data_IF_667143951481
#
_entry.id   IF_667143951481
#
_cell.length_a   1.000
_cell.length_b   1.000
_cell.length_c   1.000
_cell.angle_alpha   90.00
_cell.angle_beta   90.00
_cell.angle_gamma   90.00
#
_symmetry.space_group_name_H-M   'P 1'
#
loop_
_entity.id
_entity.type
_entity.pdbx_description
1 polymer ?
#
# COMPACT_ATOMS: atom_id res chain seq x y z
N UNK A 1 -58.06 15.04 40.41
CA UNK A 1 -58.91 13.82 41.10
C UNK A 1 -59.54 13.05 40.38
N UNK A 2 -59.28 11.97 39.80
CA UNK A 2 -59.52 10.84 39.60
C UNK A 2 -58.74 9.29 39.03
N UNK A 3 -59.40 8.38 40.20
CA UNK A 3 -58.21 6.98 40.22
C UNK A 3 -58.57 6.28 39.31
N UNK A 4 -57.57 5.51 38.61
CA UNK A 4 -57.72 4.84 37.33
C UNK A 4 -56.95 3.35 38.22
N UNK A 5 -58.36 2.37 38.34
CA UNK A 5 -57.67 1.07 38.87
C UNK A 5 -56.74 -0.10 38.12
N UNK A 6 -55.74 -0.24 38.54
CA UNK A 6 -55.23 -1.41 37.54
C UNK A 6 -56.07 -3.02 37.78
N UNK A 7 -56.65 -3.55 36.43
CA UNK A 7 -57.24 -4.35 37.04
C UNK A 7 -55.83 -5.96 36.14
N UNK A 8 -55.90 -6.53 37.33
CA UNK A 8 -54.50 -7.34 36.90
C UNK A 8 -55.29 -9.12 36.72
N UNK A 9 -55.42 -9.38 35.80
CA UNK A 9 -55.71 -10.58 35.06
C UNK A 9 -54.45 -11.79 35.53
N UNK A 10 -54.73 -12.53 36.46
CA UNK A 10 -53.74 -13.70 36.30
C UNK A 10 -54.37 -15.18 35.10
N UNK A 11 -53.79 -15.00 34.33
CA UNK A 11 -53.82 -16.14 33.34
C UNK A 11 -53.01 -17.61 33.77
N UNK A 12 -53.30 -18.54 34.10
CA UNK A 12 -52.65 -19.77 34.89
C UNK A 12 -52.66 -20.63 33.13
N UNK A 13 -51.24 -20.18 32.36
CA UNK A 13 -51.22 -21.17 31.54
C UNK A 13 -50.08 -22.89 31.84
N UNK A 14 -51.20 -23.73 31.87
CA UNK A 14 -50.89 -24.90 32.32
C UNK A 14 -49.78 -25.36 31.22
N UNK A 15 -48.22 -25.08 31.56
CA UNK A 15 -47.47 -25.64 30.66
C UNK A 15 -46.84 -26.63 30.66
N UNK A 16 -47.36 -27.40 29.64
CA UNK A 16 -46.17 -29.08 30.05
C UNK A 16 -44.97 -29.15 30.10
N UNK A 17 -44.01 -29.49 30.52
CA UNK A 17 -42.71 -29.52 30.80
C UNK A 17 -42.38 -30.48 29.64
N UNK A 18 -41.59 -29.87 28.69
CA UNK A 18 -41.76 -30.94 27.62
C UNK A 18 -39.62 -30.96 28.14
N UNK A 19 -39.69 -32.59 28.47
CA UNK A 19 -38.33 -33.36 28.74
C UNK A 19 -37.62 -33.20 27.32
N UNK A 20 -36.86 -32.49 26.81
CA UNK A 20 -36.14 -32.71 25.58
C UNK A 20 -35.00 -33.73 26.12
N UNK A 21 -34.13 -34.90 25.40
CA UNK A 21 -33.63 -35.83 25.95
C UNK A 21 -32.26 -34.84 25.93
N UNK A 22 -31.54 -34.87 27.05
CA UNK A 22 -30.20 -34.58 27.08
C UNK A 22 -29.09 -35.15 25.76
N UNK A 23 -29.32 -34.57 24.63
CA UNK A 23 -28.06 -34.52 24.03
C UNK A 23 -27.12 -35.00 24.27
N UNK A 24 -26.24 -36.06 23.80
CA UNK A 24 -25.04 -36.76 24.37
C UNK A 24 -23.70 -35.16 24.33
N UNK A 25 -23.24 -34.62 24.64
CA UNK A 25 -22.64 -33.12 24.82
C UNK A 25 -21.53 -34.05 24.18
N UNK A 26 -21.56 -33.44 22.62
CA UNK A 26 -20.33 -34.15 21.99
C UNK A 26 -19.02 -33.06 22.31
N UNK A 27 -17.95 -33.86 22.95
CA UNK A 27 -17.02 -33.19 23.78
C UNK A 27 -16.44 -32.60 22.47
N UNK A 28 -16.43 -30.61 22.31
CA UNK A 28 -15.46 -30.16 21.29
C UNK A 28 -14.32 -30.87 21.72
N UNK A 29 -13.71 -31.10 20.32
CA UNK A 29 -12.31 -31.15 20.68
C UNK A 29 -11.22 -30.52 21.39
N UNK A 30 -10.78 -30.70 22.43
CA UNK A 30 -9.09 -29.66 22.81
C UNK A 30 -8.89 -28.95 21.71
N UNK A 31 -9.05 -27.52 21.57
CA UNK A 31 -8.37 -26.36 21.25
C UNK A 31 -6.60 -26.64 21.20
N UNK A 32 -6.14 -26.83 19.67
CA UNK A 32 -4.66 -26.91 19.73
C UNK A 32 -4.14 -26.14 20.50
N UNK A 33 -3.05 -26.58 21.45
CA UNK A 33 -2.47 -25.88 22.19
C UNK A 33 -1.33 -24.88 21.23
N UNK A 34 -1.25 -23.91 21.44
CA UNK A 34 0.04 -23.21 20.95
C UNK A 34 1.36 -23.20 21.31
N UNK A 35 2.26 -23.38 21.26
CA UNK A 35 3.74 -23.71 21.39
C UNK A 35 4.74 -22.39 21.53
N UNK A 36 4.96 -22.34 22.75
CA UNK A 36 5.85 -20.61 23.02
C UNK A 36 7.31 -20.97 23.25
N UNK A 37 8.31 -20.49 22.78
CA UNK A 37 9.58 -21.03 22.53
C UNK A 37 10.10 -20.12 23.52
N UNK A 38 11.21 -20.67 24.15
CA UNK A 38 12.35 -19.61 25.00
C UNK A 38 12.47 -17.83 24.71
N UNK A 39 12.42 -17.83 23.53
CA UNK A 39 12.90 -16.79 22.88
C UNK A 39 11.44 -15.91 22.59
N UNK A 40 10.25 -16.37 22.62
CA UNK A 40 8.79 -15.87 22.23
C UNK A 40 8.33 -16.33 21.06
N UNK A 41 9.46 -16.91 19.94
CA UNK A 41 9.20 -17.45 19.40
C UNK A 41 7.27 -18.45 19.33
N UNK A 42 6.49 -18.35 18.16
CA UNK A 42 5.00 -18.99 18.14
C UNK A 42 5.23 -19.87 17.35
N UNK A 43 4.69 -21.46 17.92
CA UNK A 43 4.45 -22.07 16.87
C UNK A 43 2.36 -21.97 16.86
N UNK A 44 2.35 -21.35 15.69
CA UNK A 44 0.54 -21.80 15.33
C UNK A 44 -0.19 -22.71 14.59
N UNK A 45 -0.47 -23.74 15.64
CA UNK A 45 -1.61 -25.02 14.67
C UNK A 45 -2.39 -24.44 13.63
N UNK A 46 -1.88 -25.58 13.09
CA UNK A 46 -3.17 -25.22 11.52
C UNK A 46 -4.59 -24.88 11.56
N UNK A 47 -4.55 -23.56 11.05
CA UNK A 47 -6.21 -23.19 11.21
C UNK A 47 -6.49 -22.76 9.68
N UNK A 48 -7.93 -22.75 9.77
CA UNK A 48 -8.53 -22.12 9.01
C UNK A 48 -9.09 -20.47 8.85
N UNK A 49 -8.92 -19.88 8.59
CA UNK A 49 -9.00 -18.21 8.64
C UNK A 49 -10.31 -17.82 7.77
N UNK A 50 -11.24 -17.67 8.46
CA UNK A 50 -12.51 -17.04 7.34
C UNK A 50 -12.64 -15.66 6.61
N UNK A 51 -12.90 -15.71 5.13
CA UNK A 51 -13.20 -14.19 4.73
C UNK A 51 -13.95 -13.24 6.18
N UNK A 52 -13.29 -12.10 5.65
CA UNK A 52 -13.78 -11.26 6.80
C UNK A 52 -15.12 -10.55 6.51
N UNK A 53 -15.72 -10.32 7.55
CA UNK A 53 -17.18 -10.09 7.51
C UNK A 53 -17.79 -7.95 6.96
N UNK A 54 -16.42 -8.16 7.22
CA UNK A 54 -16.51 -6.02 7.26
C UNK A 54 -15.58 -5.51 4.89
N UNK A 55 -15.44 -6.52 4.48
CA UNK A 55 -15.61 -6.91 3.20
C UNK A 55 -16.87 -6.15 2.51
N UNK A 56 -16.45 -5.68 1.63
CA UNK A 56 -18.18 -5.05 0.58
C UNK A 56 -18.19 -6.82 -0.18
N UNK A 57 -19.54 -6.83 -1.03
CA UNK A 57 -19.53 -8.17 -1.49
C UNK A 57 -18.17 -8.08 -2.73
N UNK A 58 -18.22 -7.13 -3.62
CA UNK A 58 -16.86 -7.16 -4.59
C UNK A 58 -15.69 -7.51 -4.41
N UNK A 59 -15.02 -6.45 -3.31
CA UNK A 59 -13.90 -6.99 -2.48
C UNK A 59 -13.72 -8.64 -2.06
N UNK A 60 -14.90 -8.80 -1.16
CA UNK A 60 -14.67 -10.38 -1.28
C UNK A 60 -14.61 -11.35 -2.66
N UNK A 61 -15.11 -10.88 -3.44
CA UNK A 61 -14.87 -11.59 -4.90
C UNK A 61 -13.64 -11.39 -5.36
N UNK A 62 -13.17 -10.20 -5.30
CA UNK A 62 -11.89 -10.01 -5.56
C UNK A 62 -10.71 -10.44 -4.64
N UNK A 63 -10.84 -10.78 -3.56
CA UNK A 63 -9.97 -11.49 -2.83
C UNK A 63 -9.68 -13.01 -2.91
N UNK A 64 -10.89 -13.39 -3.09
CA UNK A 64 -11.30 -15.12 -3.74
C UNK A 64 -10.30 -15.56 -5.02
N UNK A 65 -10.74 -14.25 -5.88
CA UNK A 65 -10.01 -14.15 -6.85
C UNK A 65 -8.57 -14.05 -7.19
N UNK A 66 -8.05 -13.32 -6.36
CA UNK A 66 -7.06 -13.19 -6.21
C UNK A 66 -6.18 -14.19 -5.31
N UNK A 67 -6.55 -14.57 -4.53
CA UNK A 67 -5.97 -15.76 -3.34
C UNK A 67 -5.97 -17.35 -4.58
N UNK A 68 -6.74 -17.13 -5.27
CA UNK A 68 -6.90 -18.10 -6.23
C UNK A 68 -5.86 -18.11 -7.39
N UNK A 69 -5.71 -16.97 -8.30
CA UNK A 69 -4.74 -16.82 -9.07
C UNK A 69 -3.00 -16.86 -8.64
N UNK A 70 -3.00 -16.34 -7.59
CA UNK A 70 -1.57 -16.45 -7.08
C UNK A 70 -1.03 -17.87 -6.86
N UNK A 71 -1.95 -18.66 -7.03
CA UNK A 71 -1.97 -20.36 -7.01
C UNK A 71 -1.33 -20.62 -8.39
N UNK A 72 -1.17 -19.66 -9.47
CA UNK A 72 -0.59 -19.98 -10.54
C UNK A 72 0.71 -19.61 -10.80
N UNK A 73 1.63 -20.28 -10.84
CA UNK A 73 3.35 -19.65 -11.01
C UNK A 73 3.35 -18.89 -12.22
N UNK A 74 2.76 -18.94 -12.95
CA UNK A 74 2.29 -17.75 -14.27
C UNK A 74 2.06 -16.64 -13.80
N UNK A 75 1.12 -16.59 -13.24
CA UNK A 75 0.22 -15.29 -13.07
C UNK A 75 1.26 -14.10 -12.65
N UNK A 76 2.53 -14.31 -12.08
CA UNK A 76 3.15 -12.90 -12.34
C UNK A 76 3.63 -12.72 -13.38
N UNK A 77 3.95 -13.42 -14.21
CA UNK A 77 4.79 -13.07 -15.33
C UNK A 77 4.45 -11.90 -15.88
N UNK A 78 5.27 -11.27 -16.40
CA UNK A 78 5.07 -10.10 -17.19
C UNK A 78 4.72 -9.85 -18.32
N UNK A 79 3.43 -9.17 -18.90
CA UNK A 79 2.52 -9.23 -20.22
C UNK A 79 2.01 -8.21 -20.64
N UNK A 80 2.86 -7.28 -21.36
CA UNK A 80 2.76 -5.76 -22.12
C UNK A 80 3.44 -4.97 -20.63
N UNK A 81 4.65 -4.77 -19.71
CA UNK A 81 4.38 -4.48 -18.97
C UNK A 81 3.93 -4.42 -17.63
N UNK A 82 3.37 -5.37 -17.18
CA UNK A 82 2.25 -5.32 -15.98
C UNK A 82 2.15 -7.19 -15.68
N UNK A 83 1.75 -8.16 -14.60
CA UNK A 83 1.59 -8.74 -14.39
C UNK A 83 0.37 -9.67 -14.61
N UNK A 84 0.15 -10.30 -15.14
CA UNK A 84 -0.90 -10.91 -16.03
C UNK A 84 -2.27 -10.89 -15.53
N UNK A 85 -2.49 -10.78 -14.24
CA UNK A 85 -3.58 -10.56 -13.35
C UNK A 85 -4.11 -9.16 -13.36
N UNK A 86 -3.06 -8.43 -13.56
CA UNK A 86 -3.63 -6.81 -13.56
C UNK A 86 -4.08 -6.54 -15.13
N UNK A 87 -3.65 -7.19 -15.83
CA UNK A 87 -4.04 -6.67 -17.04
C UNK A 87 -5.75 -6.13 -17.27
N UNK A 88 -6.69 -7.15 -16.91
CA UNK A 88 -7.66 -6.44 -16.48
C UNK A 88 -7.98 -5.36 -15.94
N UNK A 89 -7.25 -5.09 -14.76
CA UNK A 89 -7.71 -3.65 -14.24
C UNK A 89 -7.29 -2.67 -15.03
N UNK A 90 -6.07 -2.66 -15.32
CA UNK A 90 -5.49 -1.32 -16.36
C UNK A 90 -6.43 -1.35 -17.23
N UNK A 91 -7.12 -2.24 -17.88
CA UNK A 91 -7.63 -2.22 -18.82
C UNK A 91 -9.27 -1.13 -18.50
N UNK A 92 -9.43 -1.13 -17.53
CA UNK A 92 -10.45 -0.61 -16.70
C UNK A 92 -9.84 0.67 -16.34
N UNK A 93 -8.94 1.09 -16.15
CA UNK A 93 -8.70 2.43 -15.25
C UNK A 93 -8.95 2.92 -17.11
N UNK A 94 -8.62 2.45 -18.30
CA UNK A 94 -8.31 3.25 -19.45
C UNK A 94 -10.20 3.52 -20.26
N UNK A 95 -11.25 2.61 -19.35
CA UNK A 95 -12.32 2.83 -19.64
C UNK A 95 -13.18 3.77 -18.71
N UNK A 96 -12.72 3.49 -17.76
CA UNK A 96 -13.32 4.78 -16.67
C UNK A 96 -12.69 6.15 -16.36
N UNK A 97 -11.44 6.12 -16.62
CA UNK A 97 -10.77 7.53 -16.38
C UNK A 97 -10.43 8.25 -17.73
N UNK A 98 -10.98 9.68 -18.29
CA UNK A 98 -10.03 10.26 -19.39
C UNK A 98 -9.07 10.69 -19.08
N UNK A 99 -7.76 10.36 -19.52
CA UNK A 99 -7.05 11.28 -19.40
C UNK A 99 -5.72 11.38 -20.77
N UNK A 100 -5.00 11.81 -20.67
CA UNK A 100 -4.19 11.95 -22.06
C UNK A 100 -2.79 12.10 -21.15
N UNK A 101 -2.10 10.97 -22.02
CA UNK A 101 -0.86 10.56 -21.66
C UNK A 101 0.18 10.67 -22.91
N UNK A 102 1.17 11.47 -22.37
CA UNK A 102 2.38 12.10 -22.77
C UNK A 102 3.64 11.23 -22.79
N UNK A 103 4.38 10.96 -23.74
CA UNK A 103 5.37 10.47 -23.64
C UNK A 103 6.47 11.65 -23.44
N UNK A 104 7.72 11.70 -22.97
CA UNK A 104 8.21 12.74 -22.78
C UNK A 104 9.84 12.37 -22.00
N UNK A 105 10.97 13.35 -22.10
CA UNK A 105 11.83 13.20 -21.16
C UNK A 105 12.25 14.92 -19.71
N UNK A 106 11.91 14.01 -18.92
CA UNK A 106 12.12 15.06 -18.13
C UNK A 106 13.37 15.40 -17.15
N UNK A 107 14.03 15.86 -16.82
CA UNK A 107 15.74 15.99 -16.38
C UNK A 107 16.55 14.93 -17.05
N UNK A 108 16.21 14.49 -18.32
CA UNK A 108 17.01 13.85 -18.93
C UNK A 108 16.46 12.03 -18.90
N UNK A 109 15.70 12.23 -18.39
CA UNK A 109 15.01 10.17 -17.58
C UNK A 109 13.63 10.75 -18.48
N UNK A 110 13.36 9.22 -18.86
CA UNK A 110 12.17 8.71 -19.05
C UNK A 110 11.61 9.15 -18.78
N UNK A 111 9.59 9.68 -18.78
CA UNK A 111 8.71 9.82 -18.05
C UNK A 111 7.05 9.47 -18.93
N UNK A 112 6.22 9.23 -18.50
CA UNK A 112 4.91 9.47 -18.39
C UNK A 112 4.24 10.45 -17.84
N UNK A 113 3.52 11.64 -18.68
CA UNK A 113 2.90 12.25 -17.67
C UNK A 113 1.26 12.41 -17.93
N UNK A 114 0.63 11.97 -17.53
CA UNK A 114 -0.68 12.02 -17.05
C UNK A 114 -1.60 13.18 -16.37
N UNK A 115 -2.43 13.51 -17.68
CA UNK A 115 -3.24 14.81 -17.62
C UNK A 115 -4.89 14.61 -17.42
N UNK A 116 -6.03 14.94 -16.87
CA UNK A 116 -7.11 14.75 -16.92
C UNK A 116 -7.48 15.34 -18.41
N UNK A 117 -8.50 14.90 -19.37
CA UNK A 117 -8.66 15.49 -20.39
C UNK A 117 -9.91 16.76 -20.27
N UNK A 118 -10.17 16.60 -18.88
CA UNK A 118 -10.99 17.82 -18.75
C UNK A 118 -10.31 18.93 -18.28
N UNK A 119 -8.72 19.10 -18.54
CA UNK A 119 -7.98 19.87 -17.54
C UNK A 119 -7.59 19.34 -16.30
N UNK A 120 -6.64 19.91 -16.13
CA UNK A 120 -6.25 20.28 -14.54
C UNK A 120 -6.81 21.55 -13.71
N UNK A 121 -6.95 20.97 -12.67
CA UNK A 121 -8.20 22.01 -11.18
C UNK A 121 -7.53 23.20 -11.39
N UNK A 122 -8.47 24.07 -10.91
CA UNK A 122 -7.88 25.06 -10.60
C UNK A 122 -7.05 25.41 -9.76
N UNK A 123 -7.21 24.98 -8.51
CA UNK A 123 -6.59 24.68 -7.35
C UNK A 123 -5.00 23.50 -7.84
N UNK A 124 -4.97 22.91 -8.46
CA UNK A 124 -3.87 22.31 -8.63
C UNK A 124 -2.95 22.66 -10.02
N UNK A 125 -3.25 23.87 -10.27
CA UNK A 125 -3.01 24.54 -11.79
C UNK A 125 -0.79 24.79 -11.19
N UNK A 126 -0.79 24.54 -10.13
CA UNK A 126 0.23 25.21 -9.99
C UNK A 126 1.88 23.86 -9.18
N UNK A 127 0.60 22.58 -9.15
CA UNK A 127 0.79 21.25 -8.52
C UNK A 127 1.10 20.21 -9.37
N UNK A 128 2.12 19.33 -9.16
CA UNK A 128 2.49 18.35 -10.09
C UNK A 128 2.63 16.97 -8.43
N UNK A 129 1.97 15.88 -9.05
CA UNK A 129 2.55 14.84 -8.48
C UNK A 129 3.85 13.97 -9.02
N UNK A 130 4.72 13.77 -8.27
CA UNK A 130 5.69 12.43 -9.27
C UNK A 130 5.07 11.02 -8.54
N UNK A 131 5.27 10.23 -9.67
CA UNK A 131 4.94 8.65 -9.49
C UNK A 131 5.68 7.97 -9.52
N UNK A 132 6.42 7.12 -8.44
CA UNK A 132 7.20 5.95 -8.72
C UNK A 132 6.73 4.52 -8.41
N UNK A 133 6.57 3.51 -9.59
CA UNK A 133 5.94 2.78 -9.60
C UNK A 133 6.32 1.31 -8.77
N UNK A 134 5.48 0.59 -8.69
CA UNK A 134 5.68 -0.51 -7.98
C UNK A 134 6.36 -1.73 -9.19
N UNK A 135 6.73 -2.75 -8.73
CA UNK A 135 7.63 -3.87 -9.14
C UNK A 135 8.88 -4.49 -8.88
N UNK A 136 8.86 -4.32 -7.46
CA UNK A 136 10.15 -5.01 -6.88
C UNK A 136 11.18 -4.69 -7.86
N UNK A 137 11.38 -3.14 -7.73
CA UNK A 137 12.89 -2.94 -8.61
C UNK A 137 13.46 -3.77 -9.52
N UNK A 138 12.62 -4.68 -10.50
CA UNK A 138 12.82 -5.43 -11.11
C UNK A 138 11.97 -5.67 -12.56
N UNK A 139 10.82 -4.14 -12.67
CA UNK A 139 10.17 -4.44 -13.47
C UNK A 139 8.60 -3.54 -13.79
N UNK A 140 7.72 -4.26 -14.47
CA UNK A 140 6.16 -3.87 -13.99
C UNK A 140 5.95 -2.11 -14.95
N UNK A 141 6.99 -1.42 -15.76
CA UNK A 141 7.01 -0.54 -16.87
C UNK A 141 6.47 -0.84 -17.62
N UNK A 142 5.63 -0.24 -18.34
CA UNK A 142 4.45 1.32 -17.83
C UNK A 142 3.54 0.72 -17.39
N UNK A 143 2.67 -0.52 -17.11
CA UNK A 143 1.44 -1.30 -16.25
C UNK A 143 1.55 -0.68 -14.93
N UNK A 144 2.36 -0.60 -14.22
CA UNK A 144 2.35 -0.40 -12.40
C UNK A 144 2.02 1.30 -12.56
N UNK A 145 3.25 1.97 -13.06
CA UNK A 145 2.49 3.46 -13.39
C UNK A 145 1.45 4.13 -14.46
N UNK A 146 0.76 3.06 -14.94
CA UNK A 146 -0.40 3.64 -15.18
C UNK A 146 -1.70 3.52 -14.26
N UNK A 147 -1.28 2.13 -14.03
CA UNK A 147 -2.19 1.93 -12.74
C UNK A 147 -2.50 2.85 -11.73
N UNK A 148 -1.17 3.05 -11.18
CA UNK A 148 -0.78 4.50 -9.80
C UNK A 148 -0.91 5.73 -10.51
N UNK A 149 -1.31 5.88 -11.55
CA UNK A 149 -1.17 7.19 -12.13
C UNK A 149 -2.60 7.98 -12.57
N UNK A 150 -3.14 6.95 -13.65
CA UNK A 150 -4.27 6.96 -14.18
C UNK A 150 -5.54 7.68 -13.31
N UNK A 151 -5.73 6.83 -12.42
CA UNK A 151 -6.80 7.37 -11.53
C UNK A 151 -6.21 8.40 -10.61
N UNK A 152 -5.60 8.64 -10.04
CA UNK A 152 -4.92 9.52 -9.16
C UNK A 152 -4.93 11.17 -9.86
N UNK A 153 -4.40 10.75 -11.40
CA UNK A 153 -4.82 12.16 -12.34
C UNK A 153 -6.25 12.44 -12.29
N UNK A 154 -7.28 11.49 -12.82
CA UNK A 154 -8.62 11.76 -12.79
C UNK A 154 -9.16 11.89 -11.73
N UNK A 155 -9.61 11.65 -10.72
CA UNK A 155 -9.76 11.71 -9.25
C UNK A 155 -9.76 13.18 -8.57
N UNK A 156 -7.84 12.88 -8.90
CA UNK A 156 -7.44 14.26 -8.24
C UNK A 156 -7.50 15.66 -8.96
N UNK A 157 -7.77 15.69 -10.12
CA UNK A 157 -8.10 16.95 -11.18
C UNK A 157 -6.49 17.48 -11.11
N UNK A 158 -5.43 16.99 -11.13
CA UNK A 158 -4.20 16.89 -10.65
C UNK A 158 -2.87 16.64 -12.19
N UNK A 159 -2.19 17.10 -12.43
CA UNK A 159 -0.92 16.13 -13.62
C UNK A 159 0.15 15.31 -12.48
N UNK A 160 0.04 14.04 -13.36
CA UNK A 160 1.12 12.98 -12.55
C UNK A 160 2.34 12.61 -13.57
N UNK A 161 3.16 12.83 -13.00
CA UNK A 161 4.50 12.64 -13.94
C UNK A 161 5.31 10.99 -13.32
N UNK A 162 4.94 10.44 -14.26
CA UNK A 162 5.35 8.48 -13.44
C UNK A 162 6.96 8.60 -14.13
N UNK A 163 7.75 8.34 -13.32
CA UNK A 163 9.40 8.19 -13.57
C UNK A 163 9.50 6.37 -14.20
N UNK A 164 10.16 6.86 -15.52
CA UNK A 164 10.81 5.01 -15.88
C UNK A 164 12.05 4.89 -15.41
N UNK A 165 12.46 4.88 -13.80
CA UNK A 165 14.05 5.21 -12.99
C UNK A 165 14.58 3.93 -13.15
N UNK A 166 15.44 3.35 -13.41
CA UNK A 166 16.76 2.58 -12.80
C UNK A 166 16.54 1.64 -12.65
N UNK A 167 16.43 0.23 -12.86
CA UNK A 167 16.22 -0.66 -12.14
C UNK A 167 16.73 -2.09 -12.21
N UNK A 168 17.06 -3.08 -11.59
CA UNK A 168 17.88 -3.61 -11.49
C UNK A 168 16.68 -5.10 -12.83
N UNK A 169 17.58 -6.19 -13.25
CA UNK A 169 18.51 -6.28 -13.07
C UNK A 169 20.07 -5.73 -13.61
N UNK A 170 19.58 -4.73 -14.52
CA UNK A 170 20.67 -3.83 -15.42
C UNK A 170 21.49 -2.78 -14.77
N UNK A 171 20.79 -2.56 -13.67
CA UNK A 171 21.36 -1.39 -12.78
C UNK A 171 20.97 -1.27 -11.66
N UNK A 172 21.91 -0.76 -10.42
CA UNK A 172 22.02 -1.25 -9.36
C UNK A 172 21.49 0.60 -8.51
N UNK A 173 21.22 0.17 -7.26
CA UNK A 173 21.14 1.52 -6.69
C UNK A 173 22.35 2.16 -6.57
N UNK A 174 22.21 3.91 -6.87
CA UNK A 174 21.23 4.59 -6.61
C UNK A 174 20.93 4.93 -7.67
N UNK A 175 20.70 4.26 -8.92
CA UNK A 175 20.23 4.59 -9.89
C UNK A 175 19.28 4.98 -10.34
N UNK A 176 18.14 4.40 -9.73
CA UNK A 176 16.51 5.05 -9.02
C UNK A 176 16.29 6.76 -8.24
N UNK A 177 17.52 6.84 -7.74
CA UNK A 177 17.26 7.73 -6.44
C UNK A 177 17.73 9.03 -7.30
N UNK A 178 19.11 8.43 -8.13
CA UNK A 178 19.37 9.53 -9.15
C UNK A 178 18.25 10.33 -10.55
N UNK A 179 17.74 8.99 -10.61
CA UNK A 179 16.72 9.22 -11.89
C UNK A 179 15.47 10.34 -11.03
N UNK A 180 14.65 9.77 -9.77
CA UNK A 180 14.18 10.74 -9.45
C UNK A 180 15.00 11.85 -8.97
N UNK A 181 15.73 11.74 -8.44
CA UNK A 181 16.55 13.73 -8.33
C UNK A 181 16.62 14.57 -9.47
N UNK A 182 16.72 14.12 -10.75
CA UNK A 182 17.02 14.47 -11.98
C UNK A 182 15.73 15.11 -12.19
N UNK A 183 14.44 14.41 -12.41
CA UNK A 183 13.01 14.86 -12.54
C UNK A 183 12.92 15.71 -11.38
N UNK A 184 12.49 15.73 -10.40
CA UNK A 184 12.74 16.59 -9.01
C UNK A 184 13.43 17.47 -9.14
N UNK A 185 14.88 17.87 -9.90
CA UNK A 185 15.47 19.28 -10.10
C UNK A 185 14.99 20.06 -11.18
N UNK A 186 14.56 19.03 -12.05
CA UNK A 186 14.17 19.75 -13.81
C UNK A 186 12.26 20.53 -12.72
N UNK A 187 11.58 19.74 -12.50
CA UNK A 187 10.40 20.57 -11.88
C UNK A 187 10.25 21.84 -10.92
N UNK A 188 12.01 21.70 -10.09
CA UNK A 188 11.97 22.71 -9.28
C UNK A 188 12.30 24.09 -10.18
N UNK A 189 12.34 23.96 -11.33
CA UNK A 189 12.38 25.15 -12.20
C UNK A 189 11.08 25.98 -12.35
N UNK A 190 9.98 24.87 -12.49
CA UNK A 190 8.81 25.90 -12.96
C UNK A 190 8.14 25.14 -11.62
N UNK A 191 8.42 24.59 -9.90
CA UNK A 191 7.47 24.52 -9.32
C UNK A 191 8.25 24.80 -7.95
N UNK A 192 7.09 25.20 -7.03
CA UNK A 192 7.75 25.29 -5.73
C UNK A 192 7.79 24.15 -4.83
N UNK A 193 9.04 23.93 -4.18
CA UNK A 193 8.61 22.36 -3.74
C UNK A 193 7.29 21.86 -2.71
N UNK A 194 7.14 22.59 -2.21
CA UNK A 194 5.16 22.82 -1.54
C UNK A 194 4.60 22.37 -2.00
N UNK A 195 4.92 22.38 -4.03
CA UNK A 195 3.34 22.26 -4.92
C UNK A 195 3.95 20.81 -5.58
N UNK A 196 4.97 20.29 -4.55
CA UNK A 196 5.15 18.84 -5.59
C UNK A 196 5.23 17.57 -4.40
N UNK A 197 4.42 16.82 -4.78
CA UNK A 197 3.96 15.54 -4.07
C UNK A 197 4.49 14.58 -4.93
N UNK A 198 5.25 13.59 -4.26
CA UNK A 198 6.04 12.48 -4.52
C UNK A 198 5.06 10.67 -3.98
N UNK A 199 4.79 9.81 -4.47
CA UNK A 199 3.92 8.66 -4.20
C UNK A 199 4.54 7.50 -4.69
N UNK A 200 4.54 6.25 -4.14
CA UNK A 200 4.49 5.31 -4.72
C UNK A 200 3.53 3.60 -4.18
N UNK A 201 3.71 2.89 -4.75
CA UNK A 201 3.35 1.62 -4.22
C UNK A 201 4.30 0.56 -3.88
N UNK A 202 4.40 -0.36 -2.93
CA UNK A 202 5.83 -1.39 -3.05
C UNK A 202 6.82 -0.73 -3.02
N UNK A 203 7.88 -1.20 -4.33
CA UNK A 203 9.12 -1.05 -4.49
C UNK A 203 8.97 0.86 -4.50
N UNK A 204 8.12 1.30 -5.45
CA UNK A 204 7.99 3.14 -5.11
C UNK A 204 7.82 3.39 -4.12
N UNK A 205 7.17 3.29 -3.49
CA UNK A 205 7.04 3.98 -1.98
C UNK A 205 8.39 3.44 -1.47
N UNK A 206 8.87 2.27 -1.31
CA UNK A 206 10.18 2.00 -0.79
C UNK A 206 11.33 3.49 -1.32
N UNK A 207 11.14 3.57 -2.88
CA UNK A 207 11.84 4.82 -3.42
C UNK A 207 11.68 6.00 -2.97
N UNK A 208 10.17 6.08 -2.65
CA UNK A 208 9.96 7.41 -2.12
C UNK A 208 10.39 7.72 -0.74
N UNK A 209 10.79 6.90 -0.02
CA UNK A 209 11.81 7.15 1.17
C UNK A 209 12.88 7.46 0.49
N UNK A 210 13.25 6.65 0.06
CA UNK A 210 15.06 6.77 -0.58
C UNK A 210 15.41 8.26 -1.03
N UNK A 211 14.54 8.59 -2.29
CA UNK A 211 14.66 9.60 -2.68
C UNK A 211 14.52 10.97 -1.85
N UNK A 212 13.41 11.22 -0.93
CA UNK A 212 13.99 11.55 0.45
C UNK A 212 15.41 11.60 1.11
N UNK A 213 15.64 10.55 1.50
CA UNK A 213 17.10 10.84 1.95
C UNK A 213 18.63 11.21 1.09
N UNK A 214 18.07 10.67 -0.35
CA UNK A 214 19.12 11.35 -1.61
C UNK A 214 18.86 12.87 -1.45
N UNK A 215 17.77 13.31 -1.00
CA UNK A 215 17.59 14.55 -1.70
C UNK A 215 18.09 15.49 0.01
N UNK A 216 18.55 15.04 0.87
CA UNK A 216 18.73 15.57 1.80
C UNK A 216 20.64 15.52 1.85
N UNK A 217 20.77 14.36 1.36
CA UNK A 217 22.24 14.22 1.75
C UNK A 217 22.50 15.46 0.37
N UNK A 218 21.89 15.71 -0.77
CA UNK A 218 22.14 16.37 -1.70
C UNK A 218 21.82 17.65 -2.03
N UNK A 219 21.46 18.24 -0.30
CA UNK A 219 20.73 19.57 -0.21
C UNK A 219 19.46 20.16 -0.89
N UNK A 220 18.98 18.92 -1.88
CA UNK A 220 17.70 19.56 -2.19
C UNK A 220 16.40 19.92 -1.55
N UNK A 221 15.75 20.72 -1.81
CA UNK A 221 14.70 20.83 -0.75
C UNK A 221 14.04 19.92 -0.53
N UNK A 222 13.00 19.34 0.26
CA UNK A 222 11.98 18.62 0.60
C UNK A 222 10.40 18.44 -0.23
N UNK A 223 9.94 17.98 -0.84
CA UNK A 223 8.55 18.09 -1.35
C UNK A 223 7.18 18.53 -0.93
N UNK A 224 6.14 19.11 -0.89
CA UNK A 224 5.31 19.54 -0.13
C UNK A 224 4.54 18.22 0.75
N UNK A 225 5.03 17.03 0.29
CA UNK A 225 4.40 15.69 0.48
C UNK A 225 4.41 14.32 -0.01
N UNK A 226 4.11 13.37 0.51
CA UNK A 226 4.92 12.03 0.21
C UNK A 226 3.90 11.23 0.58
N UNK A 227 3.88 10.13 -0.19
CA UNK A 227 2.81 8.66 -0.16
C UNK A 227 4.08 7.50 -0.39
N UNK A 228 4.19 6.72 0.94
CA UNK A 228 5.15 5.53 0.76
C UNK A 228 3.73 4.13 1.55
N UNK A 229 3.35 3.54 0.10
CA UNK A 229 2.01 3.00 0.05
C UNK A 229 2.60 1.49 -0.40
N UNK A 230 1.75 0.61 0.69
CA UNK A 230 2.17 -0.35 0.80
C UNK A 230 3.82 -0.91 0.44
N UNK A 231 4.83 0.12 1.61
CA UNK A 231 6.00 -0.33 1.59
C UNK A 231 6.33 0.08 2.91
N UNK A 232 7.84 -0.01 2.92
CA UNK A 232 8.30 0.44 4.07
C UNK A 232 9.13 1.83 3.38
N UNK A 233 9.86 2.80 4.79
CA UNK A 233 10.61 3.88 4.58
C UNK A 233 11.92 2.85 4.55
N UNK A 234 12.14 1.94 3.78
CA UNK A 234 13.78 1.33 3.79
C UNK A 234 13.96 0.40 2.94
N UNK A 235 14.70 -0.51 2.91
CA UNK A 235 15.11 -1.37 1.86
C UNK A 235 14.98 -3.05 1.92
N UNK A 236 14.57 -3.39 2.98
CA UNK A 236 13.59 -4.88 3.65
C UNK A 236 12.86 -4.86 4.26
N UNK A 237 11.46 -5.51 3.91
CA UNK A 237 9.99 -5.69 4.69
C UNK A 237 10.78 -6.54 6.15
N UNK A 238 10.01 -6.11 6.80
CA UNK A 238 10.04 -7.28 8.38
C UNK A 238 8.68 -7.68 8.96
N UNK A 239 8.80 -8.23 10.24
CA UNK A 239 7.81 -8.37 11.26
C UNK A 239 7.01 -9.81 10.95
N UNK A 240 5.83 -9.46 11.79
CA UNK A 240 5.17 -10.20 11.69
C UNK A 240 4.32 -10.84 10.63
N UNK A 241 4.11 -10.00 10.13
CA UNK A 241 3.41 -10.02 8.66
C UNK A 241 3.77 -11.19 7.77
N UNK A 242 5.15 -10.92 7.65
CA UNK A 242 5.56 -11.61 6.72
C UNK A 242 5.33 -12.97 7.00
N UNK A 243 4.62 -13.55 7.93
CA UNK A 243 4.44 -14.90 8.47
C UNK A 243 2.79 -15.23 8.58
N UNK A 244 1.91 -13.73 8.78
CA UNK A 244 0.83 -14.05 9.11
C UNK A 244 0.15 -13.86 7.95
N UNK A 245 0.47 -12.57 7.48
CA UNK A 245 -0.62 -11.78 6.02
C UNK A 245 -0.14 -12.96 5.04
N UNK A 246 0.97 -13.09 4.69
CA UNK A 246 1.72 -13.74 3.20
C UNK A 246 0.77 -15.57 2.75
N UNK A 247 0.32 -16.09 4.00
CA UNK A 247 -0.66 -16.97 3.43
C UNK A 247 -1.80 -16.69 3.15
N UNK A 248 -2.69 -15.23 4.05
CA UNK A 248 -3.60 -14.64 3.75
C UNK A 248 -4.49 -13.68 2.47
N UNK A 249 -2.87 -13.80 1.81
CA UNK A 249 -3.45 -12.29 0.68
C UNK A 249 -2.41 -12.62 -0.52
N UNK A 250 -1.25 -13.93 -0.27
CA UNK A 250 -0.32 -14.20 -1.42
C UNK A 250 -0.78 -16.20 -1.88
N UNK A 251 -1.93 -16.32 -0.62
CA UNK A 251 -1.81 -17.83 -0.82
C UNK A 251 -0.50 -18.62 -0.74
N UNK A 252 0.35 -18.15 -0.57
CA UNK A 252 1.57 -18.92 -0.25
C UNK A 252 1.51 -19.03 1.19
N UNK A 253 2.33 -20.46 1.61
CA UNK A 253 3.13 -20.40 2.89
C UNK A 253 4.50 -18.69 3.02
N UNK A 254 4.90 -18.84 3.77
CA UNK A 254 5.85 -17.61 4.00
C UNK A 254 6.51 -18.75 4.28
N UNK A 255 7.70 -18.79 3.27
CA UNK A 255 9.43 -19.43 3.38
C UNK A 255 10.18 -19.06 5.04
N UNK A 256 10.32 -19.86 5.22
CA UNK A 256 11.06 -19.58 6.72
C UNK A 256 12.38 -18.49 6.49
N UNK A 257 12.14 -17.32 6.76
CA UNK A 257 12.83 -15.95 6.32
C UNK A 257 14.12 -16.44 7.78
N UNK A 258 15.15 -17.63 7.07
CA UNK A 258 16.45 -18.48 8.25
C UNK A 258 16.82 -16.66 8.51
N UNK A 259 16.74 -16.45 9.63
CA UNK A 259 17.14 -14.74 10.32
C UNK A 259 18.40 -14.47 8.99
N UNK A 260 18.55 -13.29 8.32
CA UNK A 260 19.16 -12.90 7.80
C UNK A 260 19.60 -12.84 6.80
N UNK A 261 18.63 -13.38 6.09
CA UNK A 261 18.81 -14.17 4.19
C UNK A 261 18.11 -14.31 3.54
N UNK A 262 17.04 -13.03 2.82
CA UNK A 262 16.65 -12.69 1.64
C UNK A 262 17.55 -11.99 1.25
N UNK A 263 18.19 -13.20 0.08
CA UNK A 263 19.22 -12.10 -0.86
C UNK A 263 18.58 -10.62 -1.30
N UNK A 264 19.27 -10.00 -1.06
CA UNK A 264 18.82 -8.37 -1.48
C UNK A 264 18.51 -8.64 -2.74
N UNK A 265 17.20 -8.28 -3.11
CA UNK A 265 17.10 -7.66 -4.20
C UNK A 265 18.12 -7.46 -4.96
N UNK A 266 18.37 -7.83 -6.50
CA UNK A 266 19.80 -7.75 -7.79
C UNK A 266 19.85 -5.84 -7.42
N UNK A 267 18.82 -5.22 -7.46
CA UNK A 267 19.51 -3.82 -7.64
C UNK A 267 19.99 -3.79 -6.38
N UNK A 268 19.74 -3.86 -5.10
CA UNK A 268 20.27 -3.92 -3.99
C UNK A 268 21.80 -4.57 -3.52
N UNK A 269 22.26 -5.45 -4.35
CA UNK A 269 22.93 -6.75 -3.57
C UNK A 269 24.63 -5.79 -3.82
N UNK A 270 24.76 -4.84 -4.06
CA UNK A 270 25.89 -4.41 -3.74
C UNK A 270 26.05 -3.04 -2.47
N UNK A 271 24.98 -3.04 -1.81
CA UNK A 271 24.78 -2.04 -1.01
C UNK A 271 24.82 -2.62 0.27
N UNK A 272 25.20 -1.47 1.56
CA UNK A 272 24.72 -2.14 2.83
C UNK A 272 23.47 -1.88 3.09
N UNK A 273 22.91 -2.63 3.71
CA UNK A 273 21.62 -2.75 3.89
C UNK A 273 21.08 -1.68 5.37
N UNK A 274 22.02 -1.46 5.66
CA UNK A 274 22.25 -0.12 7.00
C UNK A 274 22.07 1.24 6.66
N UNK A 275 22.88 1.53 5.04
CA UNK A 275 23.36 3.01 4.89
C UNK A 275 21.50 3.51 4.48
N UNK A 276 21.53 5.22 5.17
CA UNK A 276 20.67 5.86 5.33
C UNK A 276 20.08 5.63 4.33
N UNK A 277 20.53 5.73 3.35
CA UNK A 277 20.24 6.44 1.69
C UNK A 277 19.25 5.25 1.37
N UNK A 278 19.33 3.81 1.62
CA UNK A 278 18.60 2.64 1.40
C UNK A 278 17.22 2.29 2.16
N UNK A 279 17.78 2.47 3.62
CA UNK A 279 17.19 1.99 4.51
C UNK A 279 17.05 3.54 5.76
N UNK A 280 16.23 4.77 4.96
CA UNK A 280 15.98 5.67 5.65
C UNK A 280 15.35 5.35 7.52
N UNK A 281 14.84 4.37 7.16
CA UNK A 281 13.74 4.10 8.70
C UNK A 281 14.71 3.68 9.61
N UNK A 282 16.31 3.34 9.25
CA UNK A 282 17.16 3.02 10.21
C UNK A 282 17.79 4.45 10.85
N UNK A 283 17.17 5.60 9.81
CA UNK A 283 18.43 6.56 10.36
C UNK A 283 17.16 7.99 11.32
N UNK A 284 17.23 7.99 12.07
CA UNK A 284 16.06 9.31 12.87
C UNK A 284 16.14 10.41 12.23
N UNK A 285 17.68 10.78 12.15
CA UNK A 285 17.81 12.21 11.79
C UNK A 285 17.71 12.44 10.25
N UNK A 286 17.42 11.18 9.29
CA UNK A 286 17.09 11.43 8.21
C UNK A 286 15.42 11.16 8.22
N UNK A 287 14.48 10.75 8.82
CA UNK A 287 13.07 10.38 9.02
C UNK A 287 12.74 11.66 9.62
N UNK A 288 13.42 12.29 10.59
CA UNK A 288 12.34 13.49 10.94
C UNK A 288 12.37 14.63 10.69
N UNK A 289 13.12 14.47 9.13
CA UNK A 289 12.87 15.82 7.93
C UNK A 289 12.23 14.97 6.65
N UNK A 290 11.10 14.10 7.09
CA UNK A 290 10.25 14.15 6.12
C UNK A 290 8.95 14.81 6.13
N UNK A 291 8.32 15.11 5.00
CA UNK A 291 7.55 16.33 5.20
C UNK A 291 6.12 15.01 5.23
N UNK A 292 4.87 15.81 5.21
CA UNK A 292 3.95 15.30 5.86
C UNK A 292 3.67 13.57 4.90
N UNK A 293 3.35 12.53 5.53
CA UNK A 293 3.93 11.28 4.61
C UNK A 293 2.63 10.67 5.13
N UNK A 294 1.67 10.26 4.38
CA UNK A 294 1.11 8.93 3.85
C UNK A 294 1.35 7.41 3.99
N UNK A 295 0.80 6.80 4.42
CA UNK A 295 0.97 5.30 4.74
C UNK A 295 -0.15 4.74 4.77
N UNK A 296 -0.26 3.73 3.73
CA UNK A 296 -1.23 2.77 3.11
C UNK A 296 -0.90 1.41 2.91
N UNK A 297 -1.90 0.89 3.53
CA UNK A 297 -1.83 -0.98 3.41
C UNK A 297 -2.98 -1.52 3.71
N UNK A 298 -2.88 -2.61 3.80
CA UNK A 298 -3.85 -3.39 3.73
C UNK A 298 -3.88 -5.03 5.08
N UNK A 299 -4.57 -5.42 6.06
CA UNK A 299 -4.67 -6.19 6.94
C UNK A 299 -3.85 -7.70 6.38
N UNK A 300 -4.17 -8.16 4.93
CA UNK A 300 -3.31 -9.07 4.48
C UNK A 300 -2.21 -8.85 3.73
N UNK A 301 -1.62 -7.76 3.58
CA UNK A 301 -0.86 -7.09 3.34
C UNK A 301 0.88 -7.72 3.88
N UNK A 302 1.64 -8.62 3.07
CA UNK A 302 2.84 -9.10 3.51
C UNK A 302 3.76 -7.89 4.34
N UNK A 303 3.15 -6.37 3.73
CA UNK A 303 4.02 -5.52 4.45
C UNK A 303 3.22 -4.57 5.27
N UNK A 304 2.47 -4.91 5.73
CA UNK A 304 1.66 -4.31 6.99
C UNK A 304 3.01 -4.29 8.22
N UNK A 305 3.44 -5.29 8.83
CA UNK A 305 4.18 -4.75 9.93
C UNK A 305 4.95 -3.79 9.83
N UNK A 306 5.79 -3.73 8.33
CA UNK A 306 6.62 -2.81 7.73
C UNK A 306 5.76 -0.95 7.76
N UNK A 307 4.71 -1.27 7.38
CA UNK A 307 4.17 0.15 6.92
C UNK A 307 3.68 0.31 8.51
N UNK A 308 2.83 -0.18 9.72
CA UNK A 308 2.66 0.38 10.58
C UNK A 308 4.51 0.73 11.14
N UNK A 309 5.47 -0.27 11.00
CA UNK A 309 6.79 0.71 11.84
C UNK A 309 7.20 1.79 11.43
N UNK A 310 6.91 1.86 9.91
CA UNK A 310 7.39 3.22 9.43
C UNK A 310 6.54 4.36 10.18
N UNK A 311 5.37 4.24 9.67
CA UNK A 311 4.29 4.98 10.56
C UNK A 311 4.85 5.53 11.54
N UNK A 312 4.76 4.45 12.70
CA UNK A 312 5.10 4.58 14.03
C UNK A 312 6.73 5.15 14.87
N UNK A 313 7.73 5.05 13.65
CA UNK A 313 8.92 5.85 13.56
C UNK A 313 8.80 7.31 12.63
N UNK A 314 7.99 8.05 11.85
CA UNK A 314 7.48 8.96 11.98
C UNK A 314 6.68 9.52 12.78
N UNK A 315 5.69 9.16 13.58
CA UNK A 315 5.56 9.62 14.13
C UNK A 315 5.72 9.84 15.78
N UNK A 316 6.68 8.89 16.03
CA UNK A 316 7.85 9.03 17.29
C UNK A 316 8.86 10.80 17.01
N UNK A 317 9.38 10.60 15.94
CA UNK A 317 9.84 11.77 15.48
C UNK A 317 8.93 12.97 15.14
N UNK A 318 7.74 13.66 15.48
CA UNK A 318 6.81 14.17 15.16
C UNK A 318 6.62 14.73 13.44
N UNK A 319 6.44 13.86 13.14
CA UNK A 319 6.46 14.12 11.28
C UNK A 319 4.87 13.97 11.39
N UNK A 320 4.03 15.00 10.42
CA UNK A 320 2.73 14.52 10.28
C UNK A 320 2.40 13.49 9.43
N UNK A 321 1.61 12.78 9.96
CA UNK A 321 1.51 11.12 9.27
C UNK A 321 0.21 10.61 9.50
N UNK A 322 -0.23 10.48 8.63
CA UNK A 322 -1.67 9.73 8.11
C UNK A 322 -1.24 8.41 7.91
N UNK A 323 -2.37 7.08 8.38
CA UNK A 323 -2.20 5.82 8.50
C UNK A 323 -3.45 5.10 8.20
N UNK A 324 -3.27 4.85 7.09
CA UNK A 324 -5.15 4.36 6.28
C UNK A 324 -4.93 2.55 6.42
N UNK A 325 -5.22 1.50 6.70
CA UNK A 325 -5.13 0.30 7.00
C UNK A 325 -6.25 -0.20 6.80
N UNK A 326 -6.79 -1.24 5.41
CA UNK A 326 -7.61 -1.77 4.91
C UNK A 326 -8.10 -3.15 5.34
N UNK A 327 -9.02 -3.45 6.52
CA UNK A 327 -9.17 -4.69 6.77
C UNK A 327 -9.63 -5.92 5.48
N UNK A 328 -8.76 -7.08 5.77
CA UNK A 328 -8.87 -8.26 4.57
C UNK A 328 -8.68 -7.72 3.55
N UNK A 329 -7.78 -7.06 2.84
CA UNK A 329 -7.38 -6.61 1.86
C UNK A 329 -6.08 -6.81 1.94
N UNK A 330 -5.33 -7.11 0.28
CA UNK A 330 -4.07 -7.48 0.21
C UNK A 330 -2.65 -6.33 -0.68
N UNK A 331 -1.68 -6.72 -0.17
CA UNK A 331 -0.73 -5.90 -1.31
C UNK A 331 -1.18 -5.19 -2.56
N UNK A 332 -1.10 -3.93 -2.69
CA UNK A 332 -1.67 -2.98 -3.69
C UNK A 332 -2.94 -3.22 -4.27
N UNK A 333 -3.99 -3.48 -3.79
CA UNK A 333 -5.44 -4.02 -3.29
C UNK A 333 -6.31 -2.87 -4.24
N UNK A 334 -6.21 -1.71 -4.02
CA UNK A 334 -6.33 -0.51 -5.20
C UNK A 334 -6.33 -0.19 -6.30
N UNK A 335 -5.27 -1.29 -7.03
CA UNK A 335 -5.21 -0.90 -8.68
C UNK A 335 -6.62 -1.52 -8.94
N UNK A 336 -7.76 -2.27 -8.64
CA UNK A 336 -8.76 -3.20 -8.97
C UNK A 336 -10.14 -1.83 -8.66
N UNK A 337 -10.46 -1.07 -9.58
CA UNK A 337 -11.28 -0.17 -9.39
C UNK A 337 -13.07 -0.37 -9.14
N UNK A 338 -13.18 -1.73 -9.96
CA UNK A 338 -14.99 -2.29 -9.40
C UNK A 338 -14.85 -2.09 -8.25
N UNK A 339 -14.06 -2.44 -6.98
CA UNK A 339 -13.88 -2.45 -5.67
C UNK A 339 -14.29 -0.88 -5.08
N UNK A 340 -14.85 -1.15 -3.76
CA UNK A 340 -15.51 0.18 -3.32
C UNK A 340 -14.42 0.80 -2.64
N UNK A 341 -13.56 -0.29 -1.86
CA UNK A 341 -12.29 0.04 -1.00
C UNK A 341 -11.12 0.46 -1.64
N UNK A 342 -10.87 0.01 -3.09
CA UNK A 342 -10.02 0.30 -3.80
C UNK A 342 -10.09 2.07 -4.18
N UNK A 343 -11.71 2.50 -4.52
CA UNK A 343 -12.15 3.89 -5.09
C UNK A 343 -11.49 4.74 -3.76
N UNK A 344 -12.16 4.15 -2.14
CA UNK A 344 -11.77 4.76 -0.96
C UNK A 344 -10.43 5.10 -0.93
N UNK A 345 -9.41 4.00 -1.20
CA UNK A 345 -8.02 4.24 -0.97
C UNK A 345 -7.27 4.99 -1.78
N UNK A 346 -8.00 5.22 -3.11
CA UNK A 346 -7.46 6.24 -4.33
C UNK A 346 -7.86 7.89 -3.69
N UNK A 347 -9.13 7.77 -3.31
CA UNK A 347 -9.90 8.85 -2.82
C UNK A 347 -9.03 10.02 -1.28
N UNK A 348 -8.56 8.57 -0.54
CA UNK A 348 -7.63 8.96 0.09
C UNK A 348 -6.34 9.61 -0.60
N UNK A 349 -5.40 8.88 -0.74
CA UNK A 349 -4.20 9.68 -1.47
C UNK A 349 -5.05 11.01 -2.39
N UNK A 350 -5.74 11.00 -3.31
CA UNK A 350 -6.08 12.66 -3.71
C UNK A 350 -5.92 13.13 -2.53
N UNK A 351 -7.45 13.04 -1.71
CA UNK A 351 -7.44 14.23 -0.32
C UNK A 351 -6.27 14.25 0.21
N UNK A 352 -5.10 13.14 0.75
CA UNK A 352 -4.34 13.96 1.65
C UNK A 352 -3.36 15.00 0.46
N UNK A 353 -3.07 14.55 -0.45
CA UNK A 353 -2.09 15.80 -1.40
C UNK A 353 -3.28 16.87 -1.72
N UNK A 354 -4.31 17.34 -1.47
CA UNK A 354 -5.37 18.34 -1.77
C UNK A 354 -5.12 19.07 -0.45
N UNK A 355 -4.56 18.53 0.66
CA UNK A 355 -4.94 19.33 2.11
C UNK A 355 -3.11 19.41 2.27
N UNK A 356 -2.06 18.92 1.84
CA UNK A 356 -0.91 19.30 2.04
C UNK A 356 0.06 19.97 1.41
N UNK A 357 -0.64 19.68 -0.06
CA UNK A 357 0.41 20.46 -1.32
C UNK A 357 0.07 22.36 -1.72
N UNK A 358 1.24 22.93 -1.39
CA UNK A 358 0.57 24.42 -1.92
C UNK A 358 0.54 25.42 -0.47
N UNK A 359 0.87 24.23 1.03
CA UNK A 359 0.84 25.09 2.21
C UNK A 359 2.06 25.91 2.22
N UNK A 360 2.34 26.78 2.91
CA UNK A 360 3.33 27.73 2.95
C UNK A 360 3.68 27.48 4.37
#
# INVERSE_FOLDING_TARGET
MMNLRLILVLGLASGGLLILPAGSAQERPAAPKVMVQSDGTVEVPAQTVPMSPFLSPEAKAYVTQHLKDMQDPEILKQDAGVPRFMKGYLARDYQLFAVEKKDQKVGGVHAYVYTPKSGVSAKNKDRVLINLHGGGFSGCWPGCAELESIPVSALGGIEVLSVDYREGPDYKFPAASEDVAAVYQELLKTHKPQNIGIYGCSAGGMQTAMSLAWFQKHSLPVPGAVGILCALAGGIFGGDALYTAVPLGEARLSQPIVSGARPPLSYFSDTDPKDPMVSPIDSPEVLAKFPPTLVITGTRGFELSSALYTHEQLVKLGVETDLYVWEGLFHGFFYNMDVPESRDALNVIVKFFDRHLGRE
#
